data_IF_325668651926
#
_entry.id   IF_325668651926
#
_cell.length_a   1.000
_cell.length_b   1.000
_cell.length_c   1.000
_cell.angle_alpha   90.00
_cell.angle_beta   90.00
_cell.angle_gamma   90.00
#
_symmetry.space_group_name_H-M   'P 1'
#
loop_
_entity.id
_entity.type
_entity.pdbx_description
1 polymer ?
#
# COMPACT_ATOMS: atom_id res chain seq x y z
N UNK A 1 -23.94 17.04 -2.10
CA UNK A 1 -22.82 18.14 -1.71
C UNK A 1 -23.30 18.79 -0.02
N UNK A 2 -24.61 19.60 -1.14
CA UNK A 2 -25.04 21.18 -0.36
C UNK A 2 -25.44 20.13 1.19
N UNK A 3 -26.93 19.23 0.90
CA UNK A 3 -27.10 18.31 2.23
C UNK A 3 -26.05 18.28 3.21
N UNK A 4 -24.90 17.31 2.65
CA UNK A 4 -23.91 17.44 3.24
C UNK A 4 -23.18 18.20 4.37
N UNK A 5 -22.80 19.03 3.46
CA UNK A 5 -22.34 20.35 4.02
C UNK A 5 -22.83 20.98 5.45
N UNK A 6 -24.61 21.48 5.10
CA UNK A 6 -25.75 21.45 5.82
C UNK A 6 -25.87 20.57 7.41
N UNK A 7 -25.82 18.93 7.33
CA UNK A 7 -26.32 18.23 8.55
C UNK A 7 -24.56 18.00 9.20
N UNK A 8 -23.39 18.32 8.33
CA UNK A 8 -22.06 19.00 9.14
C UNK A 8 -21.91 19.46 10.13
N UNK A 9 -22.87 21.05 9.49
CA UNK A 9 -23.12 22.01 10.57
C UNK A 9 -23.73 22.14 11.30
N UNK A 10 -25.17 21.69 11.57
CA UNK A 10 -25.91 21.22 12.26
C UNK A 10 -25.48 20.68 13.71
N UNK A 11 -24.64 18.98 13.03
CA UNK A 11 -24.37 17.81 13.59
C UNK A 11 -22.77 18.69 15.16
N UNK A 12 -22.33 19.43 14.19
CA UNK A 12 -21.29 20.64 15.19
C UNK A 12 -21.78 21.26 15.90
N UNK A 13 -23.23 22.07 15.69
CA UNK A 13 -23.38 22.74 16.47
C UNK A 13 -24.22 22.42 17.44
N UNK A 14 -24.45 20.94 17.35
CA UNK A 14 -24.85 20.00 18.45
C UNK A 14 -24.55 19.48 19.21
N UNK A 15 -23.18 19.27 18.92
CA UNK A 15 -21.81 18.69 19.54
C UNK A 15 -21.33 19.88 20.50
N UNK A 16 -21.52 21.12 20.21
CA UNK A 16 -21.14 22.66 21.16
C UNK A 16 -19.45 22.66 21.00
N UNK A 17 -19.14 22.38 20.14
CA UNK A 17 -17.71 22.31 20.09
C UNK A 17 -17.27 23.12 18.34
N UNK A 18 -15.80 23.76 19.42
CA UNK A 18 -15.15 24.68 17.69
C UNK A 18 -14.41 23.42 16.36
N UNK A 19 -14.46 23.92 15.04
CA UNK A 19 -13.35 23.53 14.31
C UNK A 19 -11.95 22.76 14.65
N UNK A 20 -11.81 23.35 15.79
CA UNK A 20 -10.01 22.84 15.99
C UNK A 20 -10.30 21.57 16.76
N UNK A 21 -11.17 21.28 17.17
CA UNK A 21 -10.95 20.00 18.19
C UNK A 21 -11.64 18.69 17.68
N UNK A 22 -11.63 18.54 16.10
CA UNK A 22 -12.05 17.54 15.62
C UNK A 22 -10.78 16.14 15.46
N UNK A 23 -11.06 15.18 15.80
CA UNK A 23 -10.09 14.83 15.91
C UNK A 23 -9.21 14.09 17.00
N UNK A 24 -9.70 15.42 17.95
CA UNK A 24 -8.84 14.56 19.46
C UNK A 24 -9.70 14.34 20.75
N UNK A 25 -9.18 13.23 21.83
CA UNK A 25 -10.07 12.35 22.21
C UNK A 25 -11.45 13.43 23.03
N UNK A 26 -11.50 15.01 23.35
CA UNK A 26 -12.47 15.72 24.00
C UNK A 26 -13.94 15.49 22.89
N UNK A 27 -13.63 15.41 21.50
CA UNK A 27 -14.69 15.30 20.76
C UNK A 27 -15.26 13.67 20.52
N UNK A 28 -14.41 12.89 20.74
CA UNK A 28 -14.79 11.47 20.60
C UNK A 28 -15.62 11.32 21.95
N UNK A 29 -15.11 12.18 22.54
CA UNK A 29 -15.94 11.38 24.27
C UNK A 29 -17.45 11.76 24.43
N UNK A 30 -17.33 13.02 23.70
CA UNK A 30 -18.64 13.69 23.00
C UNK A 30 -19.44 13.12 22.38
N UNK A 31 -19.25 12.93 20.92
CA UNK A 31 -19.99 12.11 20.13
C UNK A 31 -20.22 10.86 20.86
N UNK A 32 -19.31 9.86 21.19
CA UNK A 32 -19.97 8.52 22.33
C UNK A 32 -21.17 8.93 23.44
N UNK A 33 -20.44 10.37 23.94
CA UNK A 33 -21.88 10.73 25.11
C UNK A 33 -23.33 10.32 24.30
N UNK A 34 -23.46 11.85 23.03
CA UNK A 34 -24.57 12.06 22.45
C UNK A 34 -25.27 10.56 21.53
N UNK A 35 -24.17 9.88 21.24
CA UNK A 35 -24.67 8.20 20.52
C UNK A 35 -25.72 7.53 22.04
N UNK A 36 -24.93 7.80 22.80
CA UNK A 36 -25.57 7.09 24.15
C UNK A 36 -26.94 7.63 24.70
N UNK A 37 -27.06 8.80 24.36
CA UNK A 37 -27.90 9.45 24.92
C UNK A 37 -29.41 9.42 24.05
N UNK A 38 -29.17 9.94 22.70
CA UNK A 38 -30.22 10.37 21.38
C UNK A 38 -30.58 8.82 20.81
N UNK A 39 -29.16 7.90 20.83
CA UNK A 39 -29.54 6.67 19.69
C UNK A 39 -29.59 7.68 17.92
N UNK A 40 -28.42 6.62 17.56
CA UNK A 40 -28.79 6.70 15.95
C UNK A 40 -30.10 7.42 15.14
N UNK A 41 -30.80 6.51 15.32
CA UNK A 41 -32.37 7.12 14.82
C UNK A 41 -32.55 8.38 15.38
N UNK A 42 -32.52 9.15 16.44
CA UNK A 42 -32.63 10.04 17.39
C UNK A 42 -32.17 10.92 16.68
N UNK A 43 -30.59 11.17 16.07
CA UNK A 43 -29.91 11.81 14.94
C UNK A 43 -30.16 12.01 13.93
N UNK A 44 -30.48 10.97 12.85
CA UNK A 44 -30.85 11.09 11.47
C UNK A 44 -31.91 11.45 11.31
N UNK A 45 -33.35 11.78 12.26
CA UNK A 45 -34.27 12.42 12.47
C UNK A 45 -33.88 13.87 12.66
N UNK A 46 -33.03 14.46 13.54
CA UNK A 46 -32.67 15.87 14.02
C UNK A 46 -32.01 16.96 12.44
N UNK A 47 -30.90 15.71 11.74
CA UNK A 47 -30.25 16.27 11.29
C UNK A 47 -30.59 16.08 9.24
N UNK A 48 -31.80 15.22 9.01
CA UNK A 48 -32.73 14.94 8.15
C UNK A 48 -31.52 14.04 7.57
N UNK A 49 -31.23 13.40 7.71
CA UNK A 49 -29.96 12.27 6.94
C UNK A 49 -29.87 10.75 6.84
N UNK A 50 -29.74 10.32 6.44
CA UNK A 50 -29.56 8.79 6.31
C UNK A 50 -28.52 8.03 7.63
N UNK A 51 -28.98 6.82 7.95
CA UNK A 51 -27.84 6.36 8.88
C UNK A 51 -26.35 6.14 8.40
N UNK A 52 -26.04 5.59 6.96
CA UNK A 52 -25.17 5.60 6.43
C UNK A 52 -23.92 6.73 6.27
N UNK A 53 -24.94 8.00 6.17
CA UNK A 53 -24.28 9.68 6.39
C UNK A 53 -23.58 9.85 7.69
N UNK A 54 -24.81 9.47 8.64
CA UNK A 54 -24.69 9.88 9.84
C UNK A 54 -23.24 8.95 10.42
N UNK A 55 -23.29 7.94 9.33
CA UNK A 55 -22.02 6.43 10.29
C UNK A 55 -20.58 7.58 9.64
N UNK A 56 -20.59 8.31 8.24
CA UNK A 56 -19.50 8.92 7.86
C UNK A 56 -18.80 10.11 8.39
N UNK A 57 -20.04 10.70 8.85
CA UNK A 57 -19.77 11.82 9.47
C UNK A 57 -19.42 12.06 11.17
N UNK A 58 -19.58 10.57 11.73
CA UNK A 58 -19.06 10.29 12.84
C UNK A 58 -17.35 9.63 12.50
N UNK A 59 -17.30 9.21 11.84
CA UNK A 59 -16.08 8.55 11.77
C UNK A 59 -15.25 9.44 11.14
N UNK A 60 -15.68 10.37 10.24
CA UNK A 60 -15.26 11.75 9.96
C UNK A 60 -14.33 12.72 10.83
N UNK A 61 -15.31 12.93 11.66
CA UNK A 61 -14.94 13.72 13.29
C UNK A 61 -14.64 12.76 14.04
N UNK A 62 -14.09 11.90 14.29
CA UNK A 62 -13.56 10.96 15.18
C UNK A 62 -12.09 10.07 14.80
N UNK A 63 -11.83 10.72 13.67
CA UNK A 63 -10.47 10.51 12.99
C UNK A 63 -9.66 10.54 13.93
N UNK A 64 -8.16 9.91 14.01
CA UNK A 64 -7.58 10.96 14.75
C UNK A 64 -6.58 11.74 13.46
N UNK A 65 -6.25 13.12 14.07
CA UNK A 65 -5.13 14.04 13.25
C UNK A 65 -4.17 13.39 12.35
N UNK A 66 -3.18 12.44 13.17
CA UNK A 66 -2.72 11.58 12.62
C UNK A 66 -2.94 10.22 11.43
N UNK A 67 -3.95 9.95 11.40
CA UNK A 67 -4.64 9.17 10.33
C UNK A 67 -4.37 9.56 8.93
N UNK A 68 -3.27 8.78 8.70
CA UNK A 68 -2.87 9.24 6.82
C UNK A 68 -3.47 7.84 6.27
N UNK A 69 -4.12 7.91 5.16
CA UNK A 69 -5.06 7.11 4.36
C UNK A 69 -3.66 6.65 3.20
N UNK A 70 -2.09 7.26 3.43
CA UNK A 70 -1.22 6.90 2.45
C UNK A 70 -0.74 5.63 3.09
N UNK A 71 -0.37 5.61 4.71
CA UNK A 71 0.27 4.75 5.34
C UNK A 71 -0.22 3.07 5.03
N UNK A 72 -1.31 2.31 4.64
CA UNK A 72 -2.10 1.49 4.61
C UNK A 72 -1.38 0.99 2.81
N UNK A 73 -0.91 2.05 2.13
CA UNK A 73 -0.14 1.62 0.53
C UNK A 73 1.20 1.11 1.39
N UNK A 74 1.42 0.00 0.62
CA UNK A 74 2.75 -0.06 0.50
C UNK A 74 3.87 0.24 0.72
N UNK A 75 4.67 1.30 1.12
CA UNK A 75 5.38 2.25 0.52
C UNK A 75 6.53 1.39 0.13
N UNK A 76 6.79 2.21 -1.27
CA UNK A 76 7.63 1.53 -2.58
C UNK A 76 8.79 1.50 -1.36
N UNK A 77 9.14 0.09 -1.43
CA UNK A 77 10.59 -0.30 -0.77
C UNK A 77 11.61 0.39 -1.14
N UNK A 78 12.40 2.12 -0.94
CA UNK A 78 13.45 2.35 -1.44
C UNK A 78 14.23 1.84 -0.41
N UNK A 79 14.94 0.72 -0.44
CA UNK A 79 15.64 0.32 0.07
C UNK A 79 16.85 1.42 -0.48
N UNK A 80 17.20 2.41 -0.25
CA UNK A 80 18.55 3.27 -0.53
C UNK A 80 20.20 2.77 0.42
N UNK A 81 20.46 1.68 -0.91
CA UNK A 81 21.38 0.97 -0.59
C UNK A 81 22.34 0.78 -1.57
N UNK A 82 21.61 0.96 -2.93
CA UNK A 82 22.70 0.57 -4.47
C UNK A 82 22.03 1.16 -5.22
N UNK A 83 22.75 2.61 -5.79
CA UNK A 83 22.65 3.34 -6.77
C UNK A 83 23.53 2.92 -8.00
N UNK A 84 24.27 2.20 -7.47
CA UNK A 84 25.29 2.17 -8.42
C UNK A 84 25.84 0.14 -8.64
N UNK A 85 25.99 0.13 -9.95
CA UNK A 85 26.23 -0.97 -9.50
C UNK A 85 27.15 -1.86 -9.41
N UNK A 86 28.46 -0.61 -8.73
CA UNK A 86 30.19 -0.98 -8.32
C UNK A 86 29.55 -1.56 -7.08
N UNK A 87 28.42 -1.08 -6.44
CA UNK A 87 28.20 -1.30 -5.21
C UNK A 87 27.42 -2.76 -5.05
N UNK A 88 26.89 -3.81 -6.09
CA UNK A 88 26.58 -4.90 -6.03
C UNK A 88 27.88 -5.62 -5.80
N UNK A 89 27.44 -6.93 -5.35
CA UNK A 89 28.44 -7.94 -4.81
C UNK A 89 27.38 -9.50 -5.13
N UNK A 90 28.31 -10.65 -5.73
CA UNK A 90 27.40 -11.72 -5.93
C UNK A 90 27.06 -12.38 -4.32
N UNK A 91 25.58 -13.18 -4.03
CA UNK A 91 25.02 -13.30 -3.02
C UNK A 91 24.33 -12.31 -2.72
N UNK A 92 24.14 -10.87 -3.03
CA UNK A 92 23.51 -10.46 -2.04
C UNK A 92 21.73 -10.38 -2.73
N UNK A 93 20.96 -10.42 -1.81
CA UNK A 93 19.49 -10.49 -1.84
C UNK A 93 18.95 -9.49 -1.79
N UNK A 94 18.08 -9.18 -2.93
CA UNK A 94 17.24 -8.03 -3.47
C UNK A 94 16.08 -8.12 -3.08
N UNK A 95 15.36 -7.08 -3.42
CA UNK A 95 13.74 -6.75 -3.69
C UNK A 95 14.04 -5.99 -5.31
N UNK A 96 13.20 -6.72 -6.24
CA UNK A 96 12.79 -6.57 -7.28
C UNK A 96 11.47 -6.39 -7.86
N UNK A 97 11.15 -5.80 -9.17
CA UNK A 97 10.14 -5.86 -9.52
C UNK A 97 10.28 -6.21 -11.59
N UNK A 98 9.20 -7.22 -11.33
CA UNK A 98 9.80 -7.71 -12.64
C UNK A 98 9.05 -6.15 -13.96
N UNK A 99 9.92 -6.15 -14.72
CA UNK A 99 9.64 -5.17 -16.43
C UNK A 99 9.02 -5.87 -17.32
N UNK A 100 9.93 -6.99 -17.34
CA UNK A 100 8.96 -7.92 -18.79
C UNK A 100 9.69 -9.12 -18.56
N UNK A 101 8.52 -10.16 -19.27
CA UNK A 101 8.66 -11.44 -18.89
C UNK A 101 8.98 -12.33 -21.02
N UNK A 102 10.20 -13.21 -20.87
CA UNK A 102 9.97 -13.37 -22.21
C UNK A 102 10.50 -14.46 -22.32
N UNK A 103 10.68 -15.71 -23.35
CA UNK A 103 10.24 -17.14 -23.50
C UNK A 103 12.20 -17.66 -23.22
N UNK A 104 13.22 -16.63 -22.89
CA UNK A 104 13.96 -17.53 -21.93
C UNK A 104 14.65 -16.57 -20.71
N UNK A 105 13.81 -15.57 -20.27
CA UNK A 105 13.72 -14.93 -19.47
C UNK A 105 13.11 -13.79 -18.89
N UNK A 106 13.29 -13.42 -17.76
CA UNK A 106 12.61 -12.49 -16.73
C UNK A 106 13.45 -11.18 -16.44
N UNK A 107 13.04 -9.99 -16.82
CA UNK A 107 13.78 -9.08 -16.63
C UNK A 107 13.19 -8.32 -15.36
N UNK A 108 14.16 -8.01 -14.27
CA UNK A 108 13.76 -7.60 -13.09
C UNK A 108 14.53 -6.36 -13.28
N UNK A 109 13.93 -5.12 -12.40
CA UNK A 109 14.17 -3.80 -12.10
C UNK A 109 14.62 -3.86 -10.63
N UNK A 110 16.09 -3.50 -10.38
CA UNK A 110 16.38 -3.88 -9.19
C UNK A 110 16.57 -2.57 -8.49
N UNK A 111 16.74 -1.11 -9.62
CA UNK A 111 17.29 0.03 -9.15
C UNK A 111 18.58 0.17 -9.47
N UNK A 112 19.36 -0.33 -9.94
CA UNK A 112 20.52 -0.03 -10.43
C UNK A 112 20.78 0.36 -11.77
N UNK A 113 19.19 1.21 -12.01
CA UNK A 113 20.28 2.12 -13.56
C UNK A 113 19.97 1.07 -14.74
N UNK A 114 19.84 -0.28 -14.60
CA UNK A 114 19.79 -1.32 -15.22
C UNK A 114 19.24 -2.52 -15.13
N UNK A 115 18.43 -3.12 -16.41
CA UNK A 115 17.56 -4.30 -16.02
C UNK A 115 18.72 -5.75 -15.88
N UNK A 116 18.20 -6.74 -14.90
CA UNK A 116 18.82 -7.75 -14.88
C UNK A 116 18.18 -9.05 -15.28
N UNK A 117 18.93 -9.68 -15.88
CA UNK A 117 18.17 -11.33 -16.42
C UNK A 117 18.11 -12.06 -15.33
N UNK A 118 16.94 -12.87 -14.76
CA UNK A 118 16.37 -13.58 -14.15
C UNK A 118 16.75 -15.33 -15.90
N UNK A 119 17.72 -15.89 -15.92
CA UNK A 119 17.33 -16.89 -16.66
C UNK A 119 16.47 -18.00 -16.88
N UNK A 120 15.83 -18.78 -17.31
CA UNK A 120 14.61 -19.53 -16.85
C UNK A 120 14.31 -20.67 -16.64
N UNK A 121 15.98 -21.00 -16.50
CA UNK A 121 16.49 -22.01 -16.16
C UNK A 121 17.10 -22.05 -14.42
N UNK A 122 16.89 -20.51 -14.04
CA UNK A 122 17.03 -20.05 -12.92
C UNK A 122 15.80 -20.21 -11.70
N UNK A 123 14.65 -20.21 -12.67
CA UNK A 123 13.31 -19.87 -12.02
C UNK A 123 12.79 -21.55 -12.00
N UNK A 124 12.83 -21.71 -10.33
CA UNK A 124 12.53 -23.17 -10.34
C UNK A 124 10.87 -23.46 -10.17
N UNK A 125 10.00 -24.47 -10.27
CA UNK A 125 8.78 -24.44 -9.76
C UNK A 125 8.36 -24.46 -8.25
N UNK A 126 9.26 -24.88 -7.78
CA UNK A 126 9.24 -24.75 -6.04
C UNK A 126 9.07 -23.45 -5.52
N UNK A 127 9.69 -22.36 -6.07
CA UNK A 127 10.23 -21.23 -5.48
C UNK A 127 9.02 -20.11 -6.10
N UNK A 128 8.21 -21.04 -6.82
CA UNK A 128 6.48 -20.13 -7.63
C UNK A 128 5.40 -20.57 -6.55
N UNK A 129 4.77 -19.43 -6.46
CA UNK A 129 3.54 -20.17 -5.69
C UNK A 129 2.51 -20.71 -5.74
N UNK A 130 1.68 -21.63 -5.25
CA UNK A 130 1.25 -22.51 -5.81
C UNK A 130 -0.18 -22.15 -6.86
N UNK A 131 -0.54 -20.45 -6.67
CA UNK A 131 -1.44 -20.05 -7.79
C UNK A 131 -0.51 -20.28 -8.88
N UNK A 132 0.57 -20.05 -8.73
CA UNK A 132 1.03 -19.64 -10.37
C UNK A 132 1.52 -20.90 -11.39
N UNK A 133 1.70 -22.03 -10.89
CA UNK A 133 2.14 -22.70 -11.28
C UNK A 133 1.29 -23.47 -12.47
N UNK A 134 0.45 -22.98 -12.71
CA UNK A 134 -0.62 -22.97 -13.80
C UNK A 134 0.10 -22.38 -15.06
N UNK A 135 0.84 -21.14 -14.84
CA UNK A 135 0.99 -20.09 -16.14
C UNK A 135 2.22 -20.31 -16.66
N UNK A 136 2.59 -21.13 -17.61
CA UNK A 136 3.83 -21.52 -18.36
C UNK A 136 5.57 -20.98 -18.11
N UNK A 137 5.25 -19.62 -17.58
CA UNK A 137 6.60 -18.80 -17.05
C UNK A 137 6.37 -18.44 -15.73
N UNK A 138 4.78 -17.97 -15.04
CA UNK A 138 4.79 -18.13 -13.66
C UNK A 138 5.07 -16.48 -13.05
N UNK A 139 5.79 -15.87 -13.77
CA UNK A 139 5.64 -14.33 -13.89
C UNK A 139 5.58 -13.03 -14.74
N UNK A 140 4.69 -12.18 -14.42
CA UNK A 140 3.84 -11.09 -15.23
C UNK A 140 4.89 -9.74 -14.87
N UNK A 141 4.52 -8.77 -15.80
CA UNK A 141 5.20 -7.48 -15.68
C UNK A 141 4.48 -7.06 -14.46
N UNK A 142 5.12 -6.22 -13.57
CA UNK A 142 5.15 -5.58 -12.30
C UNK A 142 4.37 -6.34 -10.82
N UNK A 143 5.13 -7.43 -11.25
CA UNK A 143 5.44 -8.27 -9.70
C UNK A 143 6.55 -8.04 -9.45
N UNK A 144 6.40 -7.84 -7.77
CA UNK A 144 7.59 -7.81 -7.14
C UNK A 144 8.38 -9.21 -6.66
N UNK A 145 9.34 -9.24 -6.94
CA UNK A 145 10.23 -10.42 -6.49
C UNK A 145 11.72 -10.45 -5.77
N UNK A 146 11.68 -11.51 -5.00
CA UNK A 146 12.92 -11.46 -4.13
C UNK A 146 14.02 -12.36 -5.00
N UNK A 147 15.27 -12.03 -5.07
CA UNK A 147 16.10 -12.59 -6.21
C UNK A 147 17.66 -12.20 -5.61
N UNK A 148 18.68 -12.99 -5.50
CA UNK A 148 20.07 -13.21 -5.32
C UNK A 148 20.70 -12.59 -6.73
N UNK A 149 21.78 -11.93 -6.57
CA UNK A 149 22.64 -11.84 -7.66
C UNK A 149 23.98 -13.10 -7.34
N UNK A 150 23.50 -13.87 -8.89
CA UNK A 150 24.87 -14.67 -9.09
C UNK A 150 25.79 -14.58 -10.14
N UNK A 151 26.22 -13.48 -10.93
CA UNK A 151 27.18 -12.78 -11.59
C UNK A 151 26.80 -12.00 -12.24
N UNK A 152 28.05 -10.94 -12.05
CA UNK A 152 28.05 -9.11 -12.75
C UNK A 152 29.30 -9.68 -13.36
N UNK A 153 28.87 -8.91 -14.54
CA UNK A 153 29.70 -8.33 -16.04
C UNK A 153 29.23 -6.93 -15.95
N UNK A 154 30.61 -6.38 -14.91
CA UNK A 154 31.10 -5.07 -15.42
C UNK A 154 31.13 -4.26 -16.49
N UNK A 155 32.23 -5.09 -17.25
CA UNK A 155 32.41 -4.59 -18.87
C UNK A 155 30.95 -5.11 -20.05
N UNK A 156 30.62 -5.75 -19.74
CA UNK A 156 28.95 -5.67 -20.44
C UNK A 156 27.64 -4.72 -19.77
N UNK A 157 28.03 -4.26 -18.22
CA UNK A 157 26.93 -4.27 -17.42
C UNK A 157 25.66 -5.21 -17.50
N UNK A 158 26.04 -6.12 -17.16
CA UNK A 158 25.17 -7.28 -17.52
C UNK A 158 25.45 -8.20 -15.99
N UNK A 159 23.73 -8.00 -15.48
CA UNK A 159 23.50 -8.82 -13.94
C UNK A 159 22.58 -9.87 -14.23
N UNK A 160 23.12 -11.08 -13.85
CA UNK A 160 22.38 -12.62 -13.70
C UNK A 160 21.92 -12.53 -12.65
N UNK A 161 20.72 -12.93 -12.71
CA UNK A 161 19.82 -13.02 -10.76
C UNK A 161 18.98 -14.63 -10.84
N UNK A 162 18.82 -15.08 -9.56
CA UNK A 162 18.50 -15.92 -9.34
C UNK A 162 17.20 -15.69 -8.45
N UNK A 163 16.16 -16.46 -8.93
CA UNK A 163 14.94 -16.16 -8.18
C UNK A 163 15.20 -16.69 -7.18
N UNK A 164 15.02 -16.41 -5.61
CA UNK A 164 14.32 -16.90 -4.23
C UNK A 164 12.58 -17.47 -4.28
N UNK A 165 11.92 -16.32 -4.19
CA UNK A 165 10.21 -16.43 -3.91
C UNK A 165 10.37 -14.90 -5.04
N UNK A 166 8.27 -15.06 -4.75
CA UNK A 166 7.91 -14.19 -5.12
C UNK A 166 7.37 -13.52 -4.03
N UNK A 167 7.15 -12.35 -4.23
CA UNK A 167 6.17 -11.59 -3.22
C UNK A 167 4.76 -11.42 -2.91
#
# INVERSE_FOLDING_TARGET
>A
IALILCSVGQFLTLVGESHCDIGKSKMQQKVNSIIEREGMDGITKKLNTTEQTLQIIIDALTQPESFDIRKDFDQPDFKKSIVCPEDLRVGTILTGRVENATLFGVFVDIGVGKTALIPIRSITEDKLSKAKKRRSLGLGPGEKVEVRVREIDLPRSRITLELIRVL
#
